data_IF_571489492870
#
_entry.id   IF_571489492870
#
_cell.length_a   1.000
_cell.length_b   1.000
_cell.length_c   1.000
_cell.angle_alpha   90.00
_cell.angle_beta   90.00
_cell.angle_gamma   90.00
#
_symmetry.space_group_name_H-M   'P 1'
#
loop_
_entity.id
_entity.type
_entity.pdbx_description
1 polymer ?
#
# COMPACT_ATOMS: atom_id res chain seq x y z
N UNK A 1 -0.46 21.95 6.41
CA UNK A 1 0.28 20.46 7.57
C UNK A 1 -1.07 19.41 7.21
N UNK A 2 -0.48 18.63 7.04
CA UNK A 2 -1.47 17.26 6.72
C UNK A 2 -0.63 16.44 7.83
N UNK A 3 -1.43 15.63 8.35
CA UNK A 3 -0.76 14.97 9.67
C UNK A 3 -0.80 13.48 9.05
N UNK A 4 0.45 13.20 8.88
CA UNK A 4 0.76 11.32 8.69
C UNK A 4 -0.20 10.98 9.49
N UNK A 5 -0.64 9.50 8.78
CA UNK A 5 -1.47 8.57 9.46
C UNK A 5 -0.21 7.46 10.09
N UNK A 6 0.56 7.40 9.92
CA UNK A 6 1.76 6.67 10.66
C UNK A 6 2.27 7.12 11.98
N UNK A 7 3.18 7.85 11.58
CA UNK A 7 4.15 8.96 12.78
C UNK A 7 3.03 9.75 13.28
N UNK A 8 1.96 10.44 12.41
CA UNK A 8 1.77 10.89 13.32
C UNK A 8 1.92 12.72 13.50
N UNK A 9 3.11 12.87 12.27
CA UNK A 9 3.63 13.88 12.52
C UNK A 9 2.89 15.38 11.26
N UNK A 10 2.71 15.65 11.65
CA UNK A 10 2.63 17.49 10.64
C UNK A 10 3.52 17.34 9.12
N UNK A 11 3.18 17.10 8.31
CA UNK A 11 3.99 17.72 7.22
C UNK A 11 3.29 18.47 5.82
N UNK A 12 3.67 19.15 4.98
CA UNK A 12 3.10 19.69 4.07
C UNK A 12 2.94 18.50 3.39
N UNK A 13 3.46 17.69 2.72
CA UNK A 13 3.45 17.16 1.54
C UNK A 13 2.80 15.27 2.38
N UNK A 14 1.47 14.65 1.71
CA UNK A 14 1.36 13.04 2.01
C UNK A 14 1.43 12.37 0.42
N UNK A 15 2.25 11.18 0.41
CA UNK A 15 2.17 10.42 -0.90
C UNK A 15 1.26 9.38 -0.37
N UNK A 16 0.67 9.02 -1.08
CA UNK A 16 -0.30 7.82 -1.32
C UNK A 16 0.19 6.89 -2.23
N UNK A 17 0.18 5.23 -1.66
CA UNK A 17 0.41 4.43 -1.68
C UNK A 17 -0.64 3.38 -1.46
N UNK A 18 -0.26 2.45 -2.39
CA UNK A 18 -0.98 1.44 -2.21
C UNK A 18 -0.65 0.03 -1.49
N UNK A 19 -1.48 -0.46 -0.24
CA UNK A 19 -0.88 -1.25 1.29
C UNK A 19 -2.00 -1.97 1.39
N UNK A 20 -1.93 -3.43 0.91
CA UNK A 20 -3.01 -4.35 0.89
C UNK A 20 -4.46 -4.42 0.16
N UNK A 21 -4.09 -3.67 -0.91
CA UNK A 21 -4.39 -3.37 -2.20
C UNK A 21 -5.50 -2.37 -1.74
N UNK A 22 -5.31 -1.38 -0.42
CA UNK A 22 -5.75 -0.16 -0.44
C UNK A 22 -4.85 0.56 -0.33
N UNK A 23 -5.25 2.57 -1.06
CA UNK A 23 -4.48 3.45 -0.38
C UNK A 23 -5.02 3.81 0.63
N UNK A 24 -3.24 4.20 0.98
CA UNK A 24 -2.90 4.85 2.40
C UNK A 24 -2.39 6.13 2.24
N UNK A 25 -2.56 7.22 2.53
CA UNK A 25 -1.84 8.46 2.78
C UNK A 25 -0.60 8.62 3.82
N UNK A 26 0.91 8.80 3.80
CA UNK A 26 1.57 9.06 4.67
C UNK A 26 2.51 10.02 4.30
N UNK A 27 3.66 10.18 5.56
CA UNK A 27 4.90 11.05 4.42
C UNK A 27 6.00 10.32 3.88
N UNK A 28 6.72 10.78 2.95
CA UNK A 28 7.86 9.86 2.45
C UNK A 28 9.02 9.18 3.00
N UNK A 29 8.44 9.45 3.97
CA UNK A 29 9.33 8.73 5.15
C UNK A 29 8.79 7.28 5.68
N UNK A 30 7.63 7.52 5.95
CA UNK A 30 6.79 6.12 6.30
C UNK A 30 6.38 5.52 4.76
N UNK A 31 5.99 6.14 3.49
CA UNK A 31 5.93 5.55 2.53
C UNK A 31 7.42 5.13 1.70
N UNK A 32 8.72 5.29 2.30
CA UNK A 32 9.53 4.27 1.50
C UNK A 32 9.82 3.32 2.60
N UNK A 33 9.72 2.92 4.00
CA UNK A 33 9.72 1.62 4.59
C UNK A 33 8.49 0.98 4.56
N UNK A 34 7.26 1.18 4.29
CA UNK A 34 6.35 0.91 3.77
C UNK A 34 6.26 0.09 2.65
N UNK A 35 7.02 0.39 1.76
CA UNK A 35 7.39 -0.30 0.16
C UNK A 35 8.02 -1.06 0.34
N UNK A 36 8.95 -1.07 1.10
CA UNK A 36 10.12 -2.11 1.76
C UNK A 36 9.45 -3.01 2.16
N UNK A 37 8.89 -3.06 3.14
CA UNK A 37 7.80 -4.18 3.72
C UNK A 37 6.94 -4.56 2.59
N UNK A 38 6.24 -3.67 1.71
CA UNK A 38 5.24 -4.23 1.07
C UNK A 38 5.68 -5.02 -0.38
N UNK A 39 6.79 -4.78 -0.36
CA UNK A 39 8.09 -5.25 -1.98
C UNK A 39 7.97 -6.72 -1.56
N UNK A 40 8.36 -7.49 -0.06
CA UNK A 40 8.77 -8.50 0.41
C UNK A 40 6.76 -9.31 -0.02
N UNK A 41 5.33 -8.36 0.16
CA UNK A 41 4.54 -9.14 0.14
C UNK A 41 4.21 -9.59 -1.26
N UNK A 42 4.29 -8.67 -2.22
CA UNK A 42 3.96 -9.26 -3.30
C UNK A 42 4.27 -9.86 -3.97
N UNK A 43 5.47 -10.71 -3.63
CA UNK A 43 6.52 -11.76 -3.97
C UNK A 43 5.52 -13.26 -3.29
N UNK A 44 4.46 -12.93 -2.61
CA UNK A 44 3.90 -14.05 -2.12
C UNK A 44 2.53 -14.13 -2.29
N UNK A 45 1.62 -13.51 -2.79
CA UNK A 45 0.34 -13.22 -3.38
C UNK A 45 0.01 -13.87 -4.45
N UNK A 46 1.28 -13.09 -5.51
CA UNK A 46 0.91 -13.10 -7.24
C UNK A 46 1.07 -14.74 -6.98
N UNK A 47 1.45 -15.51 -6.62
CA UNK A 47 1.51 -16.85 -6.91
C UNK A 47 -0.08 -17.79 -6.33
N UNK A 48 -0.69 -17.31 -5.97
CA UNK A 48 -2.27 -17.36 -6.06
C UNK A 48 -3.14 -16.97 -5.96
N UNK A 49 -3.08 -15.76 -6.54
CA UNK A 49 -4.38 -15.29 -7.31
C UNK A 49 -4.71 -15.32 -8.99
N UNK A 50 -4.18 -16.16 -9.78
CA UNK A 50 -4.22 -16.22 -11.05
C UNK A 50 -5.14 -17.61 -11.00
N UNK A 51 -5.60 -18.54 -10.40
CA UNK A 51 -6.33 -19.52 -10.48
C UNK A 51 -7.56 -19.32 -9.41
N UNK A 52 -8.36 -18.26 -9.98
CA UNK A 52 -9.57 -17.90 -10.01
C UNK A 52 -10.51 -16.71 -10.23
N UNK A 53 -9.78 -16.48 -11.97
CA UNK A 53 -9.58 -15.80 -12.92
C UNK A 53 -10.85 -16.71 -14.22
N UNK A 54 -12.08 -17.26 -13.79
CA UNK A 54 -12.73 -17.33 -15.51
C UNK A 54 -14.01 -17.96 -14.58
N UNK A 55 -15.19 -17.40 -13.79
CA UNK A 55 -16.71 -17.61 -13.85
C UNK A 55 -16.88 -16.48 -13.27
N UNK A 56 -17.77 -15.71 -13.82
CA UNK A 56 -19.17 -15.31 -13.55
C UNK A 56 -19.66 -13.78 -13.53
N UNK A 57 -19.29 -12.55 -14.48
CA UNK A 57 -19.82 -11.93 -14.85
C UNK A 57 -21.44 -11.69 -15.32
N UNK A 58 -22.67 -11.65 -14.43
CA UNK A 58 -23.60 -11.45 -14.36
C UNK A 58 -24.60 -11.50 -12.98
#
# INVERSE_FOLDING_TARGET
MARCRECGEDVDELVAVKVDGKTRKMCEECVDRMREEHEIAELSEGAVQDMMGFKGRR
#
